data_IF_708813532710
#
_entry.id   IF_708813532710
#
_cell.length_a   1.000
_cell.length_b   1.000
_cell.length_c   1.000
_cell.angle_alpha   90.00
_cell.angle_beta   90.00
_cell.angle_gamma   90.00
#
_symmetry.space_group_name_H-M   'P 1'
#
loop_
_entity.id
_entity.type
_entity.pdbx_description
1 polymer ?
#
# COMPACT_ATOMS: atom_id res chain seq x y z
N UNK A 1 -6.50 -6.44 -1.27
CA UNK A 1 -7.02 -6.57 -0.01
C UNK A 1 -6.51 -5.39 0.32
N UNK A 2 -7.44 -4.11 0.95
CA UNK A 2 -6.71 -3.56 1.79
C UNK A 2 -7.60 -3.57 3.63
N UNK A 3 -6.34 -4.29 3.88
CA UNK A 3 -6.83 -4.43 5.82
C UNK A 3 -7.87 -3.34 6.75
N UNK A 4 -7.06 -3.02 6.52
CA UNK A 4 -7.28 -1.67 7.12
C UNK A 4 -6.99 -0.33 6.77
N UNK A 5 -8.48 0.38 6.97
CA UNK A 5 -8.30 2.00 5.89
C UNK A 5 -9.19 2.80 7.33
N UNK A 6 -8.26 4.14 6.62
CA UNK A 6 -8.99 5.16 7.70
C UNK A 6 -8.81 6.31 6.57
N UNK A 7 -10.01 7.23 7.55
CA UNK A 7 -9.99 8.31 6.62
C UNK A 7 -11.64 8.95 6.70
N UNK A 8 -12.49 10.15 6.38
CA UNK A 8 -13.08 10.59 5.96
C UNK A 8 -14.29 10.09 5.16
N UNK A 9 -15.20 10.11 6.39
CA UNK A 9 -16.73 9.12 5.87
C UNK A 9 -16.65 7.81 5.26
N UNK A 10 -17.55 7.76 4.98
CA UNK A 10 -18.65 6.45 3.65
C UNK A 10 -18.28 7.00 2.41
N UNK A 11 -17.47 6.19 1.49
CA UNK A 11 -17.29 6.77 0.04
C UNK A 11 -18.05 6.50 -0.45
N UNK A 12 -19.10 5.61 -0.52
CA UNK A 12 -20.34 5.33 -1.17
C UNK A 12 -21.16 4.00 -0.26
N UNK A 13 -22.43 4.08 -0.61
CA UNK A 13 -23.25 2.71 -0.03
C UNK A 13 -22.62 1.50 -0.37
N UNK A 14 -21.87 1.01 -1.40
CA UNK A 14 -21.13 0.13 -1.99
C UNK A 14 -19.65 0.13 -1.10
N UNK A 15 -19.06 1.31 -0.89
CA UNK A 15 -17.75 0.94 -0.14
C UNK A 15 -17.30 2.26 1.03
N UNK A 16 -17.04 1.67 1.94
CA UNK A 16 -16.63 2.60 3.25
C UNK A 16 -15.23 3.58 2.94
N UNK A 17 -14.39 2.95 1.89
CA UNK A 17 -13.08 3.43 1.51
C UNK A 17 -12.76 3.90 0.29
N UNK A 18 -12.43 4.79 -0.03
CA UNK A 18 -12.21 5.53 -1.36
C UNK A 18 -11.03 4.63 -2.32
N UNK A 19 -9.89 4.36 -1.53
CA UNK A 19 -8.85 3.22 -1.68
C UNK A 19 -9.89 2.09 -2.27
N UNK A 20 -10.35 1.30 -1.27
CA UNK A 20 -11.24 0.35 -1.76
C UNK A 20 -12.09 0.29 -2.91
N UNK A 21 -12.86 1.33 -2.85
CA UNK A 21 -13.70 1.59 -4.36
C UNK A 21 -12.85 1.34 -5.61
N UNK A 22 -11.52 2.18 -5.40
CA UNK A 22 -10.51 1.85 -6.58
C UNK A 22 -9.87 0.88 -7.38
N UNK A 23 -9.88 0.28 -6.13
CA UNK A 23 -8.86 -0.91 -6.17
C UNK A 23 -9.92 -2.57 -6.73
N UNK A 24 -11.57 -1.67 -6.34
CA UNK A 24 -12.56 -2.90 -7.08
C UNK A 24 -12.80 -2.50 -8.11
N UNK A 25 -12.76 -1.64 -8.28
CA UNK A 25 -13.07 -0.97 -10.07
C UNK A 25 -11.87 -1.35 -11.29
N UNK A 26 -10.18 -1.37 -10.56
CA UNK A 26 -9.33 -1.67 -11.10
C UNK A 26 -9.49 -2.98 -11.74
N UNK A 27 -10.01 -3.61 -10.71
CA UNK A 27 -9.93 -5.83 -11.10
C UNK A 27 -11.30 -6.19 -11.28
N UNK A 28 -12.46 -5.19 -11.99
CA UNK A 28 -13.98 -5.57 -12.04
C UNK A 28 -14.38 -6.39 -10.62
N UNK A 29 -13.86 -6.57 -9.76
CA UNK A 29 -13.66 -7.19 -8.13
C UNK A 29 -14.90 -7.17 -7.90
N UNK A 30 -16.05 -8.52 -7.19
CA UNK A 30 -17.41 -8.37 -6.84
C UNK A 30 -16.85 -9.26 -5.58
N UNK A 31 -16.44 -9.14 -4.46
CA UNK A 31 -15.83 -9.47 -3.49
C UNK A 31 -17.06 -8.95 -2.54
N UNK A 32 -16.87 -9.25 -1.55
CA UNK A 32 -17.76 -9.01 0.03
C UNK A 32 -16.36 -7.52 0.38
N UNK A 33 -17.59 -6.53 1.13
CA UNK A 33 -16.46 -5.70 1.13
C UNK A 33 -15.77 -6.03 2.91
N UNK A 34 -16.23 -6.49 3.53
CA UNK A 34 -15.97 -6.85 4.91
C UNK A 34 -14.52 -8.05 4.65
N UNK A 35 -14.48 -8.90 3.61
CA UNK A 35 -13.59 -9.85 3.37
C UNK A 35 -11.84 -8.91 2.71
N UNK A 36 -12.20 -7.96 1.84
CA UNK A 36 -11.08 -7.04 1.45
C UNK A 36 -10.84 -5.96 2.24
N UNK A 37 -12.00 -5.54 3.12
CA UNK A 37 -11.72 -4.20 4.26
C UNK A 37 -12.23 -4.56 5.34
N UNK A 38 -11.42 -5.28 5.92
CA UNK A 38 -12.27 -6.13 7.37
C UNK A 38 -12.43 -4.60 8.59
N UNK A 39 -11.43 -3.38 8.56
CA UNK A 39 -11.39 -2.23 9.47
C UNK A 39 -11.02 -1.49 8.66
N UNK A 40 -12.28 -0.44 9.10
CA UNK A 40 -12.46 0.54 8.30
C UNK A 40 -12.70 1.90 9.82
N UNK A 41 -11.97 3.04 9.96
CA UNK A 41 -12.83 3.96 10.78
C UNK A 41 -12.53 5.80 9.92
N UNK A 42 -13.79 5.90 10.53
CA UNK A 42 -14.01 7.58 9.71
C UNK A 42 -13.32 8.15 10.28
N UNK A 43 -11.69 8.37 10.47
CA UNK A 43 -11.19 9.51 11.23
C UNK A 43 -9.73 9.47 10.68
N UNK A 44 -8.76 10.40 9.71
CA UNK A 44 -7.60 10.17 8.92
C UNK A 44 -6.95 10.45 9.81
N UNK A 45 -6.27 9.06 10.60
CA UNK A 45 -5.28 8.97 11.19
C UNK A 45 -4.95 7.08 11.56
N UNK A 46 -3.68 7.32 12.25
CA UNK A 46 -3.66 5.13 12.31
C UNK A 46 -4.83 4.60 12.91
N UNK A 47 -5.10 3.49 12.41
CA UNK A 47 -5.96 2.47 12.98
C UNK A 47 -6.27 2.47 14.57
N UNK A 48 -4.99 2.79 15.52
CA UNK A 48 -4.91 2.73 16.89
C UNK A 48 -5.01 3.99 17.71
N UNK A 49 -5.20 4.84 16.81
CA UNK A 49 -5.66 6.24 17.12
C UNK A 49 -6.92 6.55 16.78
N UNK A 50 -7.45 6.26 15.82
CA UNK A 50 -8.83 6.55 15.35
C UNK A 50 -9.76 5.41 16.14
N UNK A 51 -9.38 3.91 16.43
CA UNK A 51 -9.96 3.40 17.09
C UNK A 51 -10.44 3.99 18.47
N UNK A 52 -9.79 4.38 19.13
CA UNK A 52 -9.11 5.23 20.16
C UNK A 52 -10.31 6.16 20.67
N UNK A 53 -10.00 7.36 19.88
CA UNK A 53 -10.60 8.58 19.65
C UNK A 53 -12.35 8.26 19.42
N UNK A 54 -12.77 6.87 19.14
CA UNK A 54 -13.83 6.89 18.09
C UNK A 54 -14.69 5.68 19.40
N UNK A 55 -13.72 5.89 20.66
CA UNK A 55 -14.54 4.85 21.31
C UNK A 55 -14.87 3.16 20.68
N UNK A 56 -13.76 2.82 19.95
CA UNK A 56 -14.37 1.59 18.94
C UNK A 56 -13.48 0.62 18.85
N UNK A 57 -14.27 -0.96 19.43
CA UNK A 57 -12.97 -1.84 19.01
C UNK A 57 -11.37 -1.71 18.22
N UNK A 58 -10.32 -2.00 18.93
CA UNK A 58 -9.03 -1.69 18.09
C UNK A 58 -8.63 -2.55 17.11
N UNK A 59 -8.25 -2.53 15.36
CA UNK A 59 -7.77 -3.78 14.61
C UNK A 59 -7.16 -4.71 15.78
N UNK A 60 -8.24 -6.43 15.74
CA UNK A 60 -7.81 -7.59 15.38
C UNK A 60 -6.68 -7.78 14.54
N UNK A 61 -5.46 -8.38 14.64
CA UNK A 61 -4.57 -8.53 14.08
C UNK A 61 -5.19 -10.37 13.30
N UNK A 62 -5.65 -10.87 14.39
CA UNK A 62 -5.84 -12.20 14.22
C UNK A 62 -6.95 -12.47 13.27
N UNK A 63 -8.03 -11.44 13.18
CA UNK A 63 -8.88 -11.48 12.07
C UNK A 63 -8.84 -10.74 10.77
N UNK A 64 -7.90 -10.00 10.73
CA UNK A 64 -7.16 -9.50 9.64
C UNK A 64 -6.59 -10.46 8.64
N UNK A 65 -5.88 -11.44 9.52
CA UNK A 65 -5.11 -12.42 9.06
C UNK A 65 -6.06 -13.57 8.21
N UNK A 66 -7.46 -13.92 9.00
CA UNK A 66 -8.33 -14.75 8.61
C UNK A 66 -9.11 -14.33 7.08
N UNK A 67 -8.93 -13.06 7.35
CA UNK A 67 -9.53 -12.32 5.91
C UNK A 67 -8.64 -12.64 4.88
N UNK A 68 -7.32 -11.79 5.06
CA UNK A 68 -6.57 -12.77 4.58
C UNK A 68 -6.14 -14.01 3.46
N UNK A 69 -6.30 -15.09 4.42
CA UNK A 69 -5.70 -16.37 4.05
C UNK A 69 -7.09 -16.57 3.51
N UNK A 70 -8.37 -16.29 3.18
CA UNK A 70 -9.40 -16.74 2.56
C UNK A 70 -9.62 -16.33 1.37
N UNK A 71 -8.81 -14.64 0.85
CA UNK A 71 -8.59 -14.55 -0.32
C UNK A 71 -7.60 -15.47 -1.12
N UNK A 72 -5.99 -15.63 0.30
CA UNK A 72 -5.30 -16.20 -0.24
C UNK A 72 -5.37 -17.63 -1.47
N UNK A 73 -6.37 -18.41 -0.65
CA UNK A 73 -7.14 -19.56 -0.83
C UNK A 73 -7.98 -19.73 -2.29
N UNK A 74 -8.44 -17.94 -2.22
CA UNK A 74 -9.49 -18.23 -3.54
C UNK A 74 -8.74 -17.49 -4.46
N UNK A 75 -7.97 -16.74 -4.48
CA UNK A 75 -6.93 -16.12 -5.84
C UNK A 75 -5.76 -16.59 -5.93
N UNK A 76 -5.06 -16.74 -7.15
CA UNK A 76 -3.99 -16.87 -8.05
C UNK A 76 -2.90 -15.70 -7.31
N UNK A 77 -3.60 -14.28 -7.32
CA UNK A 77 -2.91 -13.13 -7.13
C UNK A 77 -3.26 -12.70 -6.11
N UNK A 78 -2.66 -12.45 -5.07
CA UNK A 78 -3.47 -11.14 -4.02
C UNK A 78 -2.47 -9.89 -3.57
N UNK A 79 -3.02 -8.46 -4.23
CA UNK A 79 -2.43 -7.66 -3.54
C UNK A 79 -3.04 -6.79 -2.12
N UNK A 80 -2.09 -6.99 -1.40
CA UNK A 80 -2.39 -6.22 -0.54
C UNK A 80 -2.00 -4.63 -0.19
N UNK A 81 -2.43 -3.62 -0.26
CA UNK A 81 -2.43 -2.39 0.30
C UNK A 81 -2.87 -1.85 1.65
N UNK A 82 -1.42 -1.88 2.63
CA UNK A 82 -1.40 -1.24 3.63
C UNK A 82 -1.54 0.02 4.28
N UNK A 83 -1.41 0.91 5.63
CA UNK A 83 -2.00 1.94 5.79
C UNK A 83 -0.77 2.92 6.04
N UNK A 84 -0.49 3.80 5.92
CA UNK A 84 0.57 4.81 5.84
C UNK A 84 2.17 3.82 5.42
N UNK A 85 2.57 4.09 6.22
CA UNK A 85 4.24 3.48 6.38
C UNK A 85 4.38 1.73 7.37
N UNK A 86 5.17 0.74 7.03
CA UNK A 86 5.22 -0.23 7.47
C UNK A 86 5.11 -0.44 9.43
N UNK A 87 5.71 0.37 10.00
CA UNK A 87 5.75 1.09 11.16
C UNK A 87 4.38 1.43 11.99
N UNK A 88 3.40 1.55 11.61
CA UNK A 88 2.48 2.04 11.57
C UNK A 88 1.28 1.34 13.19
N UNK A 89 1.13 2.09 13.78
CA UNK A 89 0.26 1.42 15.06
C UNK A 89 -0.93 1.03 14.44
N UNK A 90 -1.36 -0.49 14.52
CA UNK A 90 -2.84 -0.70 14.63
C UNK A 90 -3.88 -0.80 15.59
N UNK A 91 -2.94 -1.41 16.78
CA UNK A 91 -3.40 -1.18 17.94
C UNK A 91 -2.15 -1.31 19.20
N UNK A 92 -2.40 -1.52 20.22
CA UNK A 92 -1.77 -0.84 21.27
C UNK A 92 -0.53 -2.40 21.37
N UNK A 93 -0.64 -3.30 20.93
CA UNK A 93 0.68 -4.68 20.24
C UNK A 93 1.27 -4.94 18.86
N UNK A 94 0.35 -3.93 18.19
CA UNK A 94 0.69 -4.10 16.52
C UNK A 94 0.78 -3.04 15.73
N UNK A 95 2.05 -3.50 15.13
CA UNK A 95 1.81 -2.56 13.77
C UNK A 95 2.04 -3.20 12.25
N UNK A 96 2.15 -2.44 11.18
CA UNK A 96 1.61 -3.26 10.02
C UNK A 96 2.80 -4.23 9.86
N UNK A 97 4.17 -4.09 10.15
CA UNK A 97 4.96 -4.60 10.16
C UNK A 97 4.74 -6.01 10.68
N UNK A 98 4.04 -6.46 12.18
CA UNK A 98 3.37 -7.24 12.26
C UNK A 98 2.13 -7.96 11.89
N UNK A 99 1.50 -6.97 10.71
CA UNK A 99 1.08 -8.06 9.81
C UNK A 99 1.53 -8.60 8.81
N UNK A 100 2.47 -8.07 8.32
CA UNK A 100 3.44 -8.37 6.78
C UNK A 100 4.23 -10.12 7.40
N UNK A 101 4.68 -9.63 8.47
CA UNK A 101 5.62 -10.98 8.95
C UNK A 101 4.72 -12.20 9.08
N UNK A 102 3.08 -11.66 9.72
CA UNK A 102 2.72 -13.03 10.14
C UNK A 102 2.06 -13.26 8.84
N UNK A 103 1.63 -12.68 7.62
CA UNK A 103 0.71 -13.31 6.55
C UNK A 103 2.31 -13.92 5.13
N UNK A 104 3.70 -13.41 5.58
CA UNK A 104 4.96 -13.80 5.03
C UNK A 104 4.45 -12.97 3.72
N UNK A 105 4.03 -11.91 3.21
CA UNK A 105 4.49 -11.17 2.46
C UNK A 105 5.47 -10.76 1.92
N UNK A 106 5.58 -10.77 0.47
CA UNK A 106 6.71 -9.61 -0.09
C UNK A 106 6.17 -8.03 -0.30
N UNK A 107 7.74 -7.31 0.24
CA UNK A 107 6.64 -5.74 0.11
C UNK A 107 7.26 -4.97 -1.23
N UNK A 108 6.55 -4.30 -1.92
CA UNK A 108 6.93 -3.33 -2.85
C UNK A 108 6.83 -2.05 -2.10
N UNK A 109 7.59 -1.67 -1.82
CA UNK A 109 7.52 -0.03 -1.71
C UNK A 109 7.40 1.34 -2.34
N UNK A 110 6.18 1.71 -1.95
CA UNK A 110 6.18 3.50 -3.04
C UNK A 110 6.41 4.35 -2.31
N UNK A 111 7.20 4.98 -3.29
CA UNK A 111 7.72 6.54 -2.77
C UNK A 111 7.55 7.51 -3.92
N UNK A 112 8.04 8.87 -3.59
CA UNK A 112 7.48 10.06 -3.87
C UNK A 112 8.75 10.38 -4.31
N UNK A 113 9.32 10.96 -5.68
CA UNK A 113 10.83 12.03 -5.72
C UNK A 113 10.77 13.14 -4.78
N UNK A 114 10.17 13.37 -3.37
CA UNK A 114 10.76 14.34 -2.50
C UNK A 114 11.75 14.64 -1.08
N UNK A 115 12.42 15.92 -1.20
CA UNK A 115 13.20 15.80 0.26
C UNK A 115 12.86 14.88 1.22
N UNK A 116 13.52 13.85 1.70
CA UNK A 116 13.85 12.92 2.96
C UNK A 116 13.07 11.66 2.28
N UNK A 117 12.64 11.41 0.55
CA UNK A 117 12.43 10.16 0.62
C UNK A 117 13.39 9.16 0.62
N UNK A 118 15.21 9.51 0.38
CA UNK A 118 15.98 8.43 0.62
C UNK A 118 16.08 7.86 2.05
N UNK A 119 15.64 8.64 3.25
CA UNK A 119 15.64 8.36 4.59
C UNK A 119 14.48 7.65 4.94
N UNK A 120 13.28 7.64 4.13
CA UNK A 120 11.85 6.93 4.24
C UNK A 120 12.24 5.86 3.52
N UNK A 121 12.76 5.62 2.38
CA UNK A 121 13.02 4.45 1.60
C UNK A 121 14.01 3.79 2.51
N UNK A 122 15.11 3.88 3.06
CA UNK A 122 16.29 3.58 3.80
C UNK A 122 15.72 2.77 4.65
N UNK A 123 14.94 3.67 6.01
CA UNK A 123 14.15 2.97 6.93
C UNK A 123 13.20 2.01 7.09
N UNK A 124 12.39 1.94 5.79
CA UNK A 124 11.31 0.82 5.09
C UNK A 124 12.74 -0.47 4.54
N UNK A 125 13.27 -0.14 4.01
CA UNK A 125 14.63 -1.04 4.16
C UNK A 125 15.28 -2.13 4.92
N UNK A 126 15.47 -1.07 5.96
CA UNK A 126 16.17 -1.38 7.13
C UNK A 126 15.53 -2.43 7.91
N UNK A 127 13.94 -2.09 7.94
CA UNK A 127 13.41 -2.76 8.93
C UNK A 127 12.55 -3.65 8.60
N UNK A 128 12.08 -3.99 7.12
CA UNK A 128 12.17 -5.62 6.13
C UNK A 128 13.25 -6.39 6.42
N UNK A 129 14.56 -6.03 5.57
CA UNK A 129 15.97 -6.91 6.15
C UNK A 129 15.86 -7.11 7.71
N UNK A 130 15.88 -6.83 8.56
CA UNK A 130 16.06 -7.08 9.74
C UNK A 130 14.74 -7.49 10.39
N UNK A 131 13.63 -7.40 9.80
CA UNK A 131 12.80 -8.68 10.30
C UNK A 131 12.52 -9.85 9.32
N UNK A 132 13.54 -10.17 8.03
CA UNK A 132 13.37 -11.16 7.45
C UNK A 132 12.37 -11.36 6.32
N UNK A 133 11.55 -9.83 6.14
CA UNK A 133 11.27 -9.33 5.08
C UNK A 133 11.35 -9.58 3.47
N UNK A 134 11.00 -10.60 2.99
CA UNK A 134 11.62 -9.72 1.37
C UNK A 134 10.82 -8.67 0.80
N UNK A 135 11.79 -7.61 0.24
CA UNK A 135 11.63 -6.89 -0.46
C UNK A 135 11.83 -7.05 -2.05
N UNK A 136 10.73 -6.63 -2.69
CA UNK A 136 10.26 -6.89 -4.12
C UNK A 136 11.29 -6.31 -5.19
N UNK A 137 10.72 -5.15 -4.65
CA UNK A 137 10.94 -3.77 -5.46
C UNK A 137 10.83 -2.45 -4.97
N UNK A 138 10.93 -0.87 -6.29
CA UNK A 138 10.46 0.09 -5.26
C UNK A 138 9.72 0.62 -6.39
N UNK A 139 8.27 1.19 -6.19
CA UNK A 139 7.80 1.99 -7.34
C UNK A 139 8.59 3.74 -7.04
N UNK A 140 8.79 4.40 -7.99
CA UNK A 140 8.63 5.81 -7.55
C UNK A 140 7.58 6.46 -8.69
N UNK A 141 6.76 6.78 -7.38
CA UNK A 141 5.71 7.38 -7.82
C UNK A 141 5.43 8.95 -7.88
N UNK A 142 4.18 9.83 -8.48
CA UNK A 142 4.66 11.21 -8.42
C UNK A 142 5.55 11.56 -9.43
N UNK A 143 6.32 11.40 -10.12
CA UNK A 143 7.49 12.17 -10.75
C UNK A 143 6.58 13.26 -11.24
N UNK A 144 7.20 14.57 -11.51
CA UNK A 144 6.92 15.58 -12.33
C UNK A 144 7.08 15.81 -13.56
N UNK A 145 5.94 15.82 -14.53
CA UNK A 145 6.47 15.70 -15.70
C UNK A 145 7.22 16.59 -16.70
N UNK A 146 7.98 17.63 -15.49
CA UNK A 146 9.47 18.17 -15.85
C UNK A 146 10.35 18.49 -14.58
N UNK A 147 10.80 17.06 -14.03
CA UNK A 147 11.45 16.47 -13.06
C UNK A 147 13.02 17.73 -12.85
N UNK A 148 13.18 18.32 -11.79
CA UNK A 148 14.57 18.98 -11.87
C UNK A 148 15.45 17.60 -12.22
N UNK A 149 16.70 18.18 -12.05
CA UNK A 149 18.09 17.36 -11.93
C UNK A 149 17.87 16.10 -10.92
N UNK A 150 17.73 16.28 -9.87
CA UNK A 150 17.70 15.95 -8.78
C UNK A 150 16.59 14.94 -8.50
N UNK A 151 15.26 15.04 -9.01
CA UNK A 151 14.43 14.61 -9.10
C UNK A 151 14.44 13.54 -10.11
N UNK A 152 14.80 13.89 -11.45
CA UNK A 152 15.37 12.55 -12.17
C UNK A 152 16.38 11.71 -12.42
N UNK A 153 17.60 11.91 -11.31
CA UNK A 153 18.22 10.79 -10.71
C UNK A 153 17.80 10.08 -9.11
N UNK A 154 16.97 10.62 -8.72
CA UNK A 154 16.23 9.88 -7.41
C UNK A 154 16.32 8.00 -8.04
N UNK A 155 15.62 7.95 -8.96
CA UNK A 155 15.56 6.37 -9.14
C UNK A 155 16.82 5.50 -9.40
N UNK A 156 17.90 6.35 -9.70
CA UNK A 156 18.87 5.58 -10.54
C UNK A 156 19.95 5.38 -9.04
N UNK A 157 19.97 6.60 -7.88
CA UNK A 157 20.57 6.58 -6.76
C UNK A 157 19.95 5.66 -5.62
N UNK A 158 18.61 5.41 -5.92
CA UNK A 158 18.08 4.32 -4.83
C UNK A 158 18.38 3.29 -5.61
N UNK A 159 18.01 2.82 -6.67
CA UNK A 159 18.69 1.44 -6.90
C UNK A 159 20.18 1.34 -6.85
N UNK A 160 21.09 2.18 -6.43
CA UNK A 160 22.27 2.23 -6.53
C UNK A 160 23.02 1.36 -5.12
N UNK A 161 22.28 2.46 -4.21
CA UNK A 161 22.18 2.61 -3.04
C UNK A 161 21.86 1.47 -2.09
N UNK A 162 20.41 0.83 -2.73
CA UNK A 162 19.38 -0.25 -1.95
C UNK A 162 19.48 -1.60 -2.65
N UNK A 163 20.49 -1.72 -3.81
CA UNK A 163 20.38 -2.48 -5.05
C UNK A 163 19.70 -3.54 -4.68
N UNK A 164 18.22 -2.61 -4.86
CA UNK A 164 16.83 -3.05 -5.17
C UNK A 164 15.90 -2.69 -6.71
N UNK A 165 15.86 -3.35 -7.54
CA UNK A 165 15.06 -2.82 -8.66
C UNK A 165 13.63 -1.99 -8.36
N UNK A 166 14.29 -0.93 -9.09
CA UNK A 166 13.15 -0.47 -9.53
C UNK A 166 12.11 -0.68 -10.53
N UNK A 167 10.89 -1.07 -10.23
CA UNK A 167 9.95 -2.01 -10.94
C UNK A 167 8.89 -0.91 -11.69
N UNK A 168 8.98 0.36 -11.68
CA UNK A 168 8.69 1.78 -12.72
C UNK A 168 8.74 3.41 -11.81
N UNK A 169 8.92 3.83 -12.67
CA UNK A 169 8.52 5.80 -12.00
C UNK A 169 6.81 5.90 -13.24
N UNK A 170 6.54 6.60 -12.09
CA UNK A 170 4.82 6.82 -12.53
C UNK A 170 4.62 8.35 -12.59
N UNK A 171 4.79 9.32 -13.59
CA UNK A 171 4.39 10.61 -13.54
C UNK A 171 3.19 11.10 -12.62
N UNK A 172 3.41 12.15 -12.39
CA UNK A 172 1.81 13.03 -12.10
C UNK A 172 1.03 12.97 -12.87
N UNK A 173 -0.04 12.52 -13.01
CA UNK A 173 -1.08 12.57 -14.13
C UNK A 173 -2.33 13.07 -13.05
N UNK A 174 -2.75 14.62 -13.62
CA UNK A 174 -3.86 14.98 -13.39
C UNK A 174 -5.26 14.45 -13.56
N UNK A 175 -6.40 14.83 -13.33
CA UNK A 175 -7.60 14.83 -13.44
C UNK A 175 -7.59 13.16 -13.94
N UNK A 176 -6.85 12.03 -13.42
CA UNK A 176 -7.32 10.97 -13.43
C UNK A 176 -8.89 10.46 -13.13
N UNK A 177 -9.11 10.12 -14.59
CA UNK A 177 -10.22 9.18 -14.83
C UNK A 177 -10.39 7.81 -14.17
N UNK A 178 -11.01 6.88 -13.28
CA UNK A 178 -10.53 5.64 -12.87
C UNK A 178 -11.46 5.17 -13.71
N UNK A 179 -10.70 4.39 -15.16
CA UNK A 179 -11.31 3.43 -15.63
C UNK A 179 -10.06 2.77 -16.74
N UNK A 180 -10.69 1.92 -17.89
CA UNK A 180 -10.01 0.68 -18.08
C UNK A 180 -8.68 1.19 -19.10
N UNK A 181 -8.98 2.78 -19.27
CA UNK A 181 -7.83 3.60 -20.25
C UNK A 181 -6.60 3.74 -19.81
N UNK A 182 -7.04 4.42 -18.37
CA UNK A 182 -6.13 5.30 -17.35
C UNK A 182 -5.12 3.82 -16.61
N UNK A 183 -6.14 2.46 -16.43
CA UNK A 183 -5.54 1.52 -15.97
C UNK A 183 -4.60 0.81 -16.78
N UNK A 184 -4.54 0.61 -17.92
CA UNK A 184 -4.20 0.34 -19.41
C UNK A 184 -2.53 0.68 -18.85
N UNK A 185 -3.00 2.15 -19.29
CA UNK A 185 -1.53 3.67 -19.04
C UNK A 185 -0.66 3.06 -17.79
N UNK A 186 -1.03 2.85 -16.47
CA UNK A 186 -0.39 3.22 -15.17
C UNK A 186 0.23 1.48 -15.79
N UNK A 187 -0.59 0.46 -15.66
CA UNK A 187 0.26 -1.41 -15.99
C UNK A 187 1.86 -1.19 -16.51
N UNK A 188 1.53 -0.32 -17.63
CA UNK A 188 2.89 -0.09 -19.11
C UNK A 188 4.01 0.56 -18.35
N UNK A 189 3.73 1.42 -17.06
CA UNK A 189 4.68 2.25 -16.40
C UNK A 189 5.48 1.07 -15.42
N UNK A 190 4.80 0.18 -14.98
CA UNK A 190 5.34 -0.85 -13.90
C UNK A 190 5.30 -2.10 -14.18
N UNK A 191 6.46 -2.61 -14.32
CA UNK A 191 7.33 -4.29 -14.38
C UNK A 191 7.40 -5.06 -13.01
N UNK A 192 5.88 -5.36 -13.21
CA UNK A 192 6.25 -6.68 -11.68
C UNK A 192 6.94 -7.85 -12.00
N UNK A 193 7.04 -8.50 -12.79
CA UNK A 193 7.45 -10.05 -13.19
C UNK A 193 8.83 -9.98 -12.39
N UNK A 194 9.88 -9.24 -12.10
CA UNK A 194 10.69 -9.89 -11.33
C UNK A 194 10.23 -9.65 -9.58
N UNK A 195 9.12 -9.55 -9.42
CA UNK A 195 8.31 -10.09 -7.91
C UNK A 195 7.40 -11.09 -7.82
N UNK A 196 7.08 -11.71 -8.79
CA UNK A 196 6.41 -12.81 -9.33
C UNK A 196 7.34 -14.28 -9.05
#
# INVERSE_FOLDING_TARGET
>A
MKPFATGISEYSKKFRSKDLAILARAIKFEEKQENLNPYFYPLACSPHMASSLLNLPPPSLRYAIKKYKLLQKKYDYLLVEGIGGIMVPLNNKHTLLNFIKLTKLGVIIVATPKLGTFNHILLNVKICQSSGIPIKGIVVNKMPNHPSQIEAEIPTFIREYTKLPILGVIPIMNNLKMNESTFSKISKLIDISPSI
#
